data_IF_741965459941
#
_entry.id   IF_741965459941
#
_cell.length_a   1.000
_cell.length_b   1.000
_cell.length_c   1.000
_cell.angle_alpha   90.00
_cell.angle_beta   90.00
_cell.angle_gamma   90.00
#
_symmetry.space_group_name_H-M   'P 1'
#
loop_
_entity.id
_entity.type
_entity.pdbx_description
1 polymer ?
#
# COMPACT_ATOMS: atom_id res chain seq x y z
N UNK A 1 9.63 17.38 4.35
CA UNK A 1 10.08 16.48 5.43
C UNK A 1 11.08 15.70 4.29
N UNK A 2 12.33 15.44 4.32
CA UNK A 2 13.09 15.10 3.68
C UNK A 2 12.99 13.85 3.78
N UNK A 3 12.33 13.01 2.23
CA UNK A 3 12.58 11.32 2.03
C UNK A 3 13.36 10.93 2.49
N UNK A 4 15.07 11.04 2.39
CA UNK A 4 15.46 9.79 2.68
C UNK A 4 15.67 10.10 4.01
N UNK A 5 15.30 11.17 5.03
CA UNK A 5 15.55 11.08 6.18
C UNK A 5 14.25 10.07 6.80
N UNK A 6 13.30 10.16 6.56
CA UNK A 6 11.73 9.14 7.01
C UNK A 6 12.01 7.76 6.62
N UNK A 7 12.65 7.04 5.97
CA UNK A 7 13.19 5.64 5.77
C UNK A 7 14.21 5.23 6.18
N UNK A 8 14.72 5.96 6.94
CA UNK A 8 16.29 5.35 7.45
C UNK A 8 15.77 4.41 8.51
N UNK A 9 15.06 4.42 9.14
CA UNK A 9 14.62 3.79 10.35
C UNK A 9 13.92 1.48 9.73
N UNK A 10 14.21 2.06 8.62
CA UNK A 10 13.25 0.60 8.02
C UNK A 10 14.25 -0.24 7.18
N UNK A 11 15.52 0.82 6.88
CA UNK A 11 16.63 0.34 6.03
C UNK A 11 16.86 -1.43 6.69
N UNK A 12 17.02 -2.01 5.93
CA UNK A 12 17.60 -3.39 6.77
C UNK A 12 16.60 -3.99 7.32
N UNK A 13 15.28 -3.74 7.34
CA UNK A 13 14.25 -4.66 7.52
C UNK A 13 13.61 -5.65 6.20
N UNK A 14 13.42 -7.14 6.40
CA UNK A 14 13.01 -7.84 5.56
C UNK A 14 12.33 -7.16 4.11
N UNK A 15 12.42 -7.28 2.99
CA UNK A 15 12.07 -6.94 1.86
C UNK A 15 10.70 -7.37 1.68
N UNK A 16 9.40 -7.08 1.01
CA UNK A 16 8.56 -8.14 0.85
C UNK A 16 8.64 -8.63 -0.49
N UNK A 17 7.74 -9.79 -0.46
CA UNK A 17 8.20 -10.40 -2.10
C UNK A 17 6.87 -9.51 -2.85
N UNK A 18 5.63 -9.35 -2.44
CA UNK A 18 4.89 -8.40 -3.13
C UNK A 18 4.23 -7.07 -1.70
N UNK A 19 3.70 -5.89 -2.27
CA UNK A 19 3.22 -4.69 -1.58
C UNK A 19 1.76 -4.75 -1.98
N UNK A 20 0.43 -5.10 -1.51
CA UNK A 20 -0.80 -4.65 -2.32
C UNK A 20 -1.10 -3.60 -1.86
N UNK A 21 -1.78 -2.32 -3.12
CA UNK A 21 -1.92 -0.98 -2.89
C UNK A 21 -3.26 -1.13 -3.12
N UNK A 22 -4.20 -1.02 -1.93
CA UNK A 22 -4.92 -0.79 -2.36
C UNK A 22 -5.92 0.71 -2.87
N UNK A 23 -5.98 0.86 -4.10
CA UNK A 23 -6.75 2.03 -4.44
C UNK A 23 -8.39 2.09 -4.54
N UNK A 24 -8.73 2.68 -3.57
CA UNK A 24 -9.90 3.55 -3.27
C UNK A 24 -10.13 4.51 -3.67
N UNK A 25 -11.31 4.93 -4.03
CA UNK A 25 -12.09 6.31 -4.25
C UNK A 25 -12.19 7.16 -2.97
N UNK A 26 -12.05 8.40 -2.98
CA UNK A 26 -12.61 9.09 -1.79
C UNK A 26 -14.00 8.63 -1.74
N UNK A 27 -15.08 8.89 -2.35
CA UNK A 27 -16.38 8.07 -2.66
C UNK A 27 -16.37 7.04 -1.67
N UNK A 28 -15.95 6.14 -2.16
CA UNK A 28 -16.14 4.93 -1.83
C UNK A 28 -15.70 4.90 -0.31
N UNK A 29 -14.18 5.42 -0.15
CA UNK A 29 -13.93 5.13 1.14
C UNK A 29 -14.46 6.05 2.26
N UNK A 30 -15.32 7.23 1.84
CA UNK A 30 -16.31 7.72 3.34
C UNK A 30 -17.16 7.04 2.91
N UNK A 31 -17.71 6.24 2.56
CA UNK A 31 -18.90 5.41 2.43
C UNK A 31 -18.77 4.60 3.69
N UNK A 32 -17.44 3.89 3.85
CA UNK A 32 -17.16 2.97 4.96
C UNK A 32 -17.09 4.27 6.35
N UNK A 33 -17.81 3.06 7.29
CA UNK A 33 -18.19 4.17 8.55
C UNK A 33 -17.27 4.19 8.92
N UNK A 34 -16.90 5.18 10.03
CA UNK A 34 -15.76 5.40 11.03
C UNK A 34 -14.81 6.54 10.35
N UNK A 35 -14.98 7.35 8.76
CA UNK A 35 -14.28 7.87 8.31
C UNK A 35 -13.75 9.40 9.27
N UNK A 36 -13.08 9.84 9.78
CA UNK A 36 -12.91 10.88 10.32
C UNK A 36 -13.03 11.24 12.27
N UNK A 37 -12.93 10.12 12.55
CA UNK A 37 -12.78 9.70 14.45
C UNK A 37 -11.28 9.69 14.59
N UNK A 38 -10.43 8.94 13.42
CA UNK A 38 -8.80 9.67 13.81
C UNK A 38 -8.10 10.20 13.48
N UNK A 39 -6.77 10.85 13.84
CA UNK A 39 -6.50 11.72 13.52
C UNK A 39 -5.73 11.75 12.48
N UNK A 40 -5.53 10.83 11.91
CA UNK A 40 -5.16 10.95 10.25
C UNK A 40 -6.21 10.81 9.45
N UNK A 41 -7.87 10.83 9.92
CA UNK A 41 -8.75 10.39 8.83
C UNK A 41 -9.33 11.85 8.62
N UNK A 42 -8.40 12.93 7.25
CA UNK A 42 -8.47 13.90 7.23
C UNK A 42 -8.39 14.12 5.56
N UNK A 43 -9.64 14.74 4.98
CA UNK A 43 -9.44 14.58 2.94
C UNK A 43 -8.38 15.18 2.30
N UNK A 44 -7.94 16.65 3.20
CA UNK A 44 -6.57 17.01 2.99
C UNK A 44 -5.38 16.11 3.19
N UNK A 45 -5.47 15.43 4.30
CA UNK A 45 -4.57 14.26 4.42
C UNK A 45 -3.94 13.02 4.07
N UNK A 46 -5.36 12.82 3.81
CA UNK A 46 -5.01 11.18 2.41
C UNK A 46 -4.83 11.79 1.17
N UNK A 47 -4.97 13.25 0.33
CA UNK A 47 -4.59 13.51 -0.36
C UNK A 47 -3.25 13.16 -0.78
N UNK A 48 -2.95 13.98 0.50
CA UNK A 48 -0.95 14.39 0.67
C UNK A 48 -0.07 13.28 0.76
N UNK A 49 -1.09 11.76 1.36
CA UNK A 49 -0.40 10.55 1.52
C UNK A 49 -0.74 9.67 0.40
N UNK A 50 -1.56 9.91 -0.77
CA UNK A 50 -1.95 9.26 -1.82
C UNK A 50 -0.41 9.69 -2.38
N UNK A 51 -0.37 10.95 -2.72
CA UNK A 51 0.76 11.64 -3.56
C UNK A 51 2.23 11.19 -3.23
N UNK A 52 2.40 10.84 -2.02
CA UNK A 52 3.69 10.18 -1.40
C UNK A 52 3.65 8.81 -1.49
N UNK A 53 2.64 8.15 -1.33
CA UNK A 53 2.45 6.63 -1.85
C UNK A 53 3.18 6.19 -3.19
N UNK A 54 2.60 7.01 -3.89
CA UNK A 54 2.28 6.82 -5.16
C UNK A 54 4.24 7.14 -5.67
N UNK A 55 5.03 8.18 -4.71
CA UNK A 55 6.75 8.01 -4.97
C UNK A 55 7.42 7.39 -4.33
N UNK A 56 6.72 6.10 -3.86
CA UNK A 56 7.48 5.37 -2.74
C UNK A 56 6.95 4.11 -3.51
N UNK A 57 6.09 4.04 -4.99
CA UNK A 57 6.04 2.49 -5.01
C UNK A 57 7.39 1.88 -6.07
N UNK A 58 7.34 1.06 -5.51
CA UNK A 58 8.18 -0.49 -6.06
C UNK A 58 8.02 -1.07 -7.07
N UNK A 59 8.91 -1.93 -7.45
CA UNK A 59 8.73 -3.35 -8.71
C UNK A 59 7.86 -4.22 -8.24
N UNK A 60 8.01 -4.30 -6.99
CA UNK A 60 7.12 -5.53 -5.91
C UNK A 60 5.90 -5.27 -6.25
N UNK A 61 5.34 -4.15 -5.83
CA UNK A 61 3.96 -3.21 -5.68
C UNK A 61 3.00 -4.06 -6.93
N UNK A 62 1.94 -3.89 -5.91
CA UNK A 62 0.63 -4.77 -7.46
C UNK A 62 -0.30 -3.58 -6.58
N UNK A 63 -1.15 -2.22 -7.20
CA UNK A 63 -2.29 -1.94 -7.25
C UNK A 63 -3.35 -2.60 -7.60
N UNK A 64 -4.52 -2.87 -6.50
CA UNK A 64 -5.58 -3.63 -6.37
C UNK A 64 -6.86 -2.42 -5.80
N UNK A 65 -7.81 -2.70 -7.09
CA UNK A 65 -8.79 -1.60 -7.05
C UNK A 65 -9.84 -1.86 -6.34
N UNK A 66 -10.28 -1.02 -5.46
CA UNK A 66 -10.89 -1.60 -4.06
C UNK A 66 -12.59 -0.36 -4.03
N UNK A 67 -12.64 -0.33 -5.41
CA UNK A 67 -13.98 0.58 -4.99
C UNK A 67 -14.88 -0.79 -5.82
N UNK A 68 -14.43 -2.12 -5.79
CA UNK A 68 -14.84 -2.94 -6.22
C UNK A 68 -15.99 -3.61 -4.88
N UNK A 69 -16.81 -4.79 -5.38
CA UNK A 69 -16.88 -5.49 -4.01
C UNK A 69 -16.22 -6.63 -3.40
N UNK A 70 -16.41 -6.96 -2.31
CA UNK A 70 -15.67 -8.21 -1.38
C UNK A 70 -15.40 -8.49 -2.27
N UNK A 71 -15.75 -9.80 -2.72
CA UNK A 71 -15.62 -10.96 -3.50
C UNK A 71 -15.01 -10.79 -4.93
N UNK A 72 -15.33 -9.60 -5.42
CA UNK A 72 -14.12 -9.43 -6.36
C UNK A 72 -13.01 -8.66 -6.05
N UNK A 73 -12.55 -8.23 -5.26
CA UNK A 73 -11.29 -7.69 -4.49
C UNK A 73 -10.67 -8.49 -3.91
N UNK A 74 -11.14 -9.82 -3.17
CA UNK A 74 -10.85 -10.68 -2.78
C UNK A 74 -10.08 -11.66 -3.56
N UNK A 75 -11.00 -12.23 -5.12
CA UNK A 75 -10.12 -12.66 -6.30
C UNK A 75 -9.16 -12.45 -6.74
N UNK A 76 -9.28 -10.68 -6.76
CA UNK A 76 -7.91 -10.42 -7.30
C UNK A 76 -6.42 -10.48 -6.40
N UNK A 77 -6.57 -10.28 -5.04
CA UNK A 77 -6.16 -9.99 -4.02
C UNK A 77 -5.08 -12.44 -3.84
N UNK A 78 -6.09 -12.97 -3.85
CA UNK A 78 -6.05 -15.01 -4.34
C UNK A 78 -5.05 -14.93 -5.48
N UNK A 79 -5.54 -14.40 -6.79
CA UNK A 79 -4.84 -14.23 -7.43
C UNK A 79 -3.45 -13.88 -7.63
N UNK A 80 -3.17 -12.32 -7.05
CA UNK A 80 -1.99 -12.21 -7.15
C UNK A 80 -1.35 -13.15 -5.90
N UNK A 81 -1.63 -13.70 -4.97
CA UNK A 81 -0.67 -14.56 -3.74
C UNK A 81 -0.46 -15.90 -4.55
N UNK A 82 -1.75 -16.16 -5.27
CA UNK A 82 -0.70 -17.66 -5.67
C UNK A 82 0.46 -17.70 -6.67
N UNK A 83 0.71 -16.28 -6.99
CA UNK A 83 1.82 -16.41 -8.08
C UNK A 83 3.23 -15.93 -7.29
N UNK A 84 2.94 -16.14 -6.06
CA UNK A 84 4.48 -15.41 -5.24
C UNK A 84 5.31 -16.38 -5.23
N UNK A 85 6.17 -16.37 -5.62
CA UNK A 85 7.35 -17.16 -5.69
C UNK A 85 7.86 -17.10 -4.13
N UNK A 86 8.53 -18.80 -3.86
CA UNK A 86 8.07 -19.01 -2.60
C UNK A 86 9.70 -19.83 -1.92
N UNK A 87 10.53 -19.83 -3.40
CA UNK A 87 12.24 -20.42 -3.20
C UNK A 87 12.82 -19.15 -3.06
N UNK A 88 12.86 -18.03 -3.05
CA UNK A 88 13.49 -17.51 -3.00
C UNK A 88 13.68 -16.71 -1.71
N UNK A 89 15.57 -16.24 -1.55
CA UNK A 89 15.51 -16.15 -0.01
C UNK A 89 15.13 -14.42 0.14
N UNK A 90 15.19 -14.50 1.09
CA UNK A 90 14.36 -12.98 1.91
C UNK A 90 15.49 -11.68 1.12
N UNK A 91 14.55 -10.92 0.44
CA UNK A 91 15.27 -9.64 0.32
C UNK A 91 15.51 -8.66 1.18
N UNK A 92 15.96 -7.39 1.65
CA UNK A 92 16.46 -6.54 2.21
C UNK A 92 15.73 -5.18 1.71
N UNK A 93 15.48 -4.19 2.51
CA UNK A 93 14.83 -2.82 2.48
C UNK A 93 16.39 -2.24 1.90
N UNK A 94 16.87 -1.96 1.34
CA UNK A 94 17.89 -0.98 0.57
C UNK A 94 17.69 0.38 0.34
N UNK A 95 19.39 1.00 1.03
CA UNK A 95 19.24 2.23 0.52
C UNK A 95 18.73 2.58 -1.15
N UNK A 96 17.84 3.92 -1.19
CA UNK A 96 17.70 3.51 -3.04
C UNK A 96 18.90 3.97 -3.27
#
# INVERSE_FOLDING_TARGET
MDPHWVRQADIGLPRPDVVLFFEVSPEVAKQRGGFGEERLESDQLQKKVHSAMELLRKSYWRTVNADGDLDSVEAVVEDIYSKIPRDEPLGTIDII
#
